data_IF_882364512329
#
_entry.id   IF_882364512329
#
_cell.length_a   1.000
_cell.length_b   1.000
_cell.length_c   1.000
_cell.angle_alpha   90.00
_cell.angle_beta   90.00
_cell.angle_gamma   90.00
#
_symmetry.space_group_name_H-M   'P 1'
#
loop_
_entity.id
_entity.type
_entity.pdbx_description
1 polymer ?
#
# COMPACT_ATOMS: atom_id res chain seq x y z
N UNK A 1 1.63 -28.85 9.00
CA UNK A 1 0.87 -27.67 9.31
C UNK A 1 -0.07 -27.25 9.36
N UNK A 2 -1.04 -27.55 10.48
CA UNK A 2 -2.40 -27.19 10.39
C UNK A 2 -2.64 -25.26 10.00
N UNK A 3 -2.96 -25.11 8.44
CA UNK A 3 -3.38 -23.45 8.58
C UNK A 3 -4.05 -23.25 9.60
N UNK A 4 -3.64 -21.90 10.18
CA UNK A 4 -4.63 -21.31 11.18
C UNK A 4 -5.51 -20.00 10.64
N UNK A 5 -6.86 -20.62 10.72
CA UNK A 5 -8.14 -19.59 10.00
C UNK A 5 -8.58 -18.82 11.02
N UNK A 6 -8.32 -17.31 10.62
CA UNK A 6 -9.02 -15.82 11.53
C UNK A 6 -10.23 -16.07 10.40
N UNK A 7 -11.28 -15.74 11.28
CA UNK A 7 -12.72 -15.38 10.07
C UNK A 7 -13.08 -14.04 10.65
N UNK A 8 -13.24 -12.87 9.47
CA UNK A 8 -13.77 -12.14 9.15
C UNK A 8 -15.38 -11.98 8.36
N UNK A 9 -16.04 -11.41 8.70
CA UNK A 9 -17.11 -11.48 7.86
C UNK A 9 -18.59 -10.87 8.73
N UNK A 10 -19.25 -9.76 7.53
CA UNK A 10 -20.70 -9.46 7.98
C UNK A 10 -21.43 -10.79 7.51
N UNK A 11 -22.42 -10.74 8.50
CA UNK A 11 -23.89 -11.93 7.90
C UNK A 11 -24.93 -10.44 7.46
N UNK A 12 -25.72 -11.50 6.48
CA UNK A 12 -26.66 -10.94 5.93
C UNK A 12 -27.91 -10.64 6.87
N UNK A 13 -27.89 -11.45 7.54
CA UNK A 13 -29.12 -10.64 8.49
C UNK A 13 -28.43 -9.75 9.74
N UNK A 14 -26.90 -8.94 9.57
CA UNK A 14 -26.80 -8.41 10.06
C UNK A 14 -25.55 -7.38 9.72
N UNK A 15 -26.20 -6.98 7.95
CA UNK A 15 -24.50 -6.35 7.86
C UNK A 15 -24.09 -4.74 7.62
N UNK A 16 -24.81 -4.29 9.27
CA UNK A 16 -24.11 -3.12 10.03
C UNK A 16 -23.36 -3.42 10.88
N UNK A 17 -22.79 -5.24 10.87
CA UNK A 17 -21.41 -5.22 12.06
C UNK A 17 -20.16 -6.20 11.05
N UNK A 18 -19.49 -6.23 11.25
CA UNK A 18 -18.47 -6.63 11.28
C UNK A 18 -17.99 -7.56 12.66
N UNK A 19 -17.83 -9.20 12.02
CA UNK A 19 -17.62 -9.85 13.27
C UNK A 19 -16.04 -10.30 13.01
N UNK A 20 -15.21 -10.77 13.96
CA UNK A 20 -14.09 -11.03 14.24
C UNK A 20 -13.95 -12.64 14.86
N UNK A 21 -13.21 -14.00 14.63
CA UNK A 21 -13.38 -15.16 14.99
C UNK A 21 -12.19 -15.25 15.35
N UNK A 22 -11.53 -15.76 16.26
CA UNK A 22 -10.63 -16.15 16.71
C UNK A 22 -10.25 -17.81 16.94
N UNK A 23 -9.31 -18.72 16.39
CA UNK A 23 -9.57 -19.83 16.91
C UNK A 23 -9.41 -20.06 18.44
N UNK A 24 -8.71 -19.15 19.48
CA UNK A 24 -8.80 -19.52 20.62
C UNK A 24 -9.72 -18.64 21.20
N UNK A 25 -11.04 -18.24 21.11
CA UNK A 25 -12.13 -17.65 21.29
C UNK A 25 -13.31 -18.30 20.36
N UNK A 26 -14.01 -19.01 21.15
CA UNK A 26 -15.39 -19.72 20.73
C UNK A 26 -16.23 -18.46 20.48
N UNK A 27 -15.90 -17.03 21.11
CA UNK A 27 -17.04 -16.59 21.26
C UNK A 27 -16.73 -15.57 20.02
N UNK A 28 -18.23 -14.90 19.15
CA UNK A 28 -18.42 -14.07 18.45
C UNK A 28 -18.07 -12.56 18.79
N UNK A 29 -16.43 -12.24 18.38
CA UNK A 29 -16.43 -10.96 18.99
C UNK A 29 -17.06 -9.74 17.94
N UNK A 30 -18.01 -8.93 18.01
CA UNK A 30 -18.32 -7.76 17.73
C UNK A 30 -16.80 -6.87 17.24
N UNK A 31 -16.15 -6.30 16.32
CA UNK A 31 -15.50 -5.63 15.91
C UNK A 31 -15.48 -3.92 15.41
N UNK A 32 -16.69 -4.17 14.72
CA UNK A 32 -17.02 -2.44 14.35
C UNK A 32 -18.63 -2.86 14.22
N UNK A 33 -19.34 -1.53 14.25
CA UNK A 33 -20.58 -1.46 13.98
C UNK A 33 -21.29 -0.38 13.49
N UNK A 34 -21.88 -0.43 12.42
CA UNK A 34 -22.06 1.48 11.55
C UNK A 34 -23.60 1.70 12.20
N UNK A 35 -23.70 2.72 12.45
CA UNK A 35 -24.78 3.13 13.56
C UNK A 35 -26.15 3.30 12.08
N UNK A 36 -26.01 3.46 11.52
CA UNK A 36 -26.56 3.72 10.02
C UNK A 36 -27.19 2.59 9.45
N UNK A 37 -28.49 2.60 8.82
CA UNK A 37 -29.08 1.42 8.18
C UNK A 37 -28.50 1.17 6.89
N UNK A 38 -27.59 1.31 6.38
CA UNK A 38 -26.49 1.07 5.35
C UNK A 38 -25.68 -0.23 5.54
N UNK A 39 -25.56 -1.21 4.49
CA UNK A 39 -24.35 -2.07 4.28
C UNK A 39 -23.30 -1.43 4.80
N UNK A 40 -21.94 -2.06 5.67
CA UNK A 40 -20.87 -1.96 5.55
C UNK A 40 -19.82 -3.00 4.26
N UNK A 41 -19.93 -1.26 3.77
CA UNK A 41 -18.53 -1.64 2.72
C UNK A 41 -17.05 -1.14 3.08
N UNK A 42 -16.48 -2.38 2.64
CA UNK A 42 -15.08 -2.69 3.52
C UNK A 42 -13.84 -3.55 2.56
N UNK A 43 -12.81 -2.91 2.76
CA UNK A 43 -11.75 -3.74 2.08
C UNK A 43 -10.86 -3.82 3.26
N UNK A 44 -10.34 -5.11 2.68
CA UNK A 44 -8.76 -5.63 4.24
C UNK A 44 -7.75 -5.45 3.40
N UNK A 45 -6.52 -5.34 4.37
CA UNK A 45 -4.86 -4.84 3.62
C UNK A 45 -4.82 -5.77 4.85
N UNK A 46 -3.73 -6.86 4.16
CA UNK A 46 -2.67 -7.99 4.89
C UNK A 46 -1.19 -7.08 4.64
N UNK A 47 -0.74 -6.91 6.50
CA UNK A 47 0.79 -6.77 6.00
C UNK A 47 1.55 -8.46 6.96
N UNK A 48 2.67 -8.34 7.09
CA UNK A 48 2.98 -8.84 7.92
C UNK A 48 2.60 -8.83 9.47
N UNK A 49 2.64 -7.49 9.83
CA UNK A 49 2.43 -7.66 11.30
C UNK A 49 0.66 -7.44 11.68
N UNK A 50 0.11 -7.15 10.78
CA UNK A 50 -1.51 -6.42 10.86
C UNK A 50 -1.81 -6.63 9.59
N UNK A 51 -3.13 -6.77 10.23
CA UNK A 51 -4.48 -6.69 9.19
C UNK A 51 -5.32 -5.68 9.29
N UNK A 52 -5.44 -4.81 8.04
CA UNK A 52 -5.89 -3.45 8.59
C UNK A 52 -7.26 -3.50 7.91
N UNK A 53 -8.86 -3.14 8.17
CA UNK A 53 -9.54 -3.01 7.48
C UNK A 53 -10.40 -1.29 7.57
N UNK A 54 -10.36 -1.13 6.04
CA UNK A 54 -10.63 0.00 5.44
C UNK A 54 -12.15 -0.02 5.12
N UNK A 55 -13.14 0.78 6.38
CA UNK A 55 -14.06 1.03 6.01
C UNK A 55 -14.73 2.19 5.79
N UNK A 56 -15.38 2.01 4.82
CA UNK A 56 -16.27 3.51 3.62
C UNK A 56 -17.61 3.26 4.75
N UNK A 57 -17.89 4.41 5.45
CA UNK A 57 -19.31 5.00 6.09
C UNK A 57 -19.38 6.33 5.61
N UNK A 58 -20.54 6.24 5.78
CA UNK A 58 -21.54 7.59 5.34
C UNK A 58 -22.32 8.41 6.92
N UNK A 59 -22.10 9.50 7.05
CA UNK A 59 -22.89 9.74 8.78
C UNK A 59 -22.91 11.24 8.60
N UNK A 60 -24.39 11.92 9.06
CA UNK A 60 -24.46 13.03 8.83
C UNK A 60 -24.14 13.43 7.90
N UNK A 61 -24.38 13.30 6.40
CA UNK A 61 -24.28 13.43 5.11
C UNK A 61 -22.55 13.36 4.71
N UNK A 62 -21.53 13.09 5.63
CA UNK A 62 -20.33 13.11 5.53
C UNK A 62 -20.41 11.71 4.52
N UNK A 63 -19.07 11.33 3.97
CA UNK A 63 -18.48 10.61 3.50
C UNK A 63 -17.17 10.23 4.66
N UNK A 64 -16.75 9.05 5.10
CA UNK A 64 -15.96 8.73 5.97
C UNK A 64 -14.94 7.53 5.71
N UNK A 65 -13.58 7.67 5.70
CA UNK A 65 -12.94 6.65 5.65
C UNK A 65 -12.23 6.20 6.66
N UNK A 66 -12.58 5.14 7.69
CA UNK A 66 -11.81 4.82 8.79
C UNK A 66 -11.37 3.91 8.68
N UNK A 67 -10.46 3.57 9.37
CA UNK A 67 -9.26 2.25 9.53
C UNK A 67 -9.37 1.68 10.80
N UNK A 68 -8.84 0.56 10.87
CA UNK A 68 -9.38 -0.62 12.34
C UNK A 68 -8.31 -1.34 11.77
N UNK A 69 -6.87 -1.80 13.00
CA UNK A 69 -5.98 -2.59 12.50
C UNK A 69 -6.21 -3.48 13.91
N UNK A 70 -5.88 -4.60 13.08
CA UNK A 70 -5.52 -6.06 14.10
C UNK A 70 -3.94 -6.25 14.01
N UNK A 71 -3.34 -6.45 15.46
CA UNK A 71 -2.02 -6.78 15.38
C UNK A 71 -1.57 -8.06 15.90
N UNK A 72 -1.09 -9.18 15.10
CA UNK A 72 -1.28 -10.14 15.33
C UNK A 72 -0.30 -10.50 16.23
N UNK A 73 0.79 -10.51 16.51
CA UNK A 73 1.57 -10.42 17.75
C UNK A 73 0.70 -10.48 19.21
N UNK A 74 -0.14 -9.41 19.07
CA UNK A 74 -0.89 -8.83 20.43
C UNK A 74 -1.92 -9.51 20.41
N UNK A 75 -2.26 -10.43 19.70
CA UNK A 75 -4.41 -9.89 19.21
C UNK A 75 -4.78 -9.15 19.73
N UNK A 76 -4.28 -8.07 19.42
CA UNK A 76 -5.56 -6.80 19.99
C UNK A 76 -6.21 -6.02 18.24
N UNK A 77 -7.13 -5.58 18.48
CA UNK A 77 -7.92 -4.56 17.45
C UNK A 77 -7.60 -3.02 18.04
N UNK A 78 -7.03 -2.50 17.14
CA UNK A 78 -7.04 -1.13 17.43
C UNK A 78 -8.55 -0.18 17.23
N UNK A 79 -7.93 1.34 18.09
CA UNK A 79 -9.49 1.85 18.10
C UNK A 79 -9.76 2.39 16.60
N UNK A 80 -10.75 2.92 16.40
CA UNK A 80 -11.01 3.59 15.03
C UNK A 80 -10.70 4.49 15.18
N UNK A 81 -9.64 4.57 13.64
CA UNK A 81 -8.89 5.71 13.24
C UNK A 81 -9.90 6.28 12.33
N UNK A 82 -10.39 8.02 11.71
CA UNK A 82 -10.95 8.25 10.78
C UNK A 82 -9.46 9.19 9.73
N UNK A 83 -9.16 8.45 8.46
CA UNK A 83 -8.43 8.90 8.14
C UNK A 83 -8.51 10.10 7.25
N UNK A 84 -9.80 9.67 6.30
CA UNK A 84 -10.28 11.27 5.73
C UNK A 84 -11.78 11.32 6.15
N UNK A 85 -12.50 12.14 5.54
CA UNK A 85 -13.65 12.92 5.94
C UNK A 85 -13.89 14.10 4.72
N UNK A 86 -15.44 13.83 4.26
CA UNK A 86 -15.50 14.67 2.76
C UNK A 86 -17.24 14.80 2.76
N UNK A 87 -17.40 15.95 2.86
CA UNK A 87 -18.87 16.10 2.60
C UNK A 87 -19.23 15.84 0.79
N UNK A 88 -18.48 15.54 0.40
CA UNK A 88 -18.36 14.75 -1.20
C UNK A 88 -18.33 13.35 -1.38
N UNK A 89 -18.70 12.87 -2.36
CA UNK A 89 -18.62 10.86 -2.76
C UNK A 89 -17.45 10.96 -3.47
N UNK A 90 -16.98 9.89 -2.78
CA UNK A 90 -15.54 9.48 -3.21
C UNK A 90 -15.89 8.88 -4.93
N UNK A 91 -14.96 9.16 -5.88
CA UNK A 91 -15.01 8.78 -7.03
C UNK A 91 -14.37 7.83 -7.01
N UNK A 92 -13.14 7.01 -6.34
CA UNK A 92 -12.52 6.36 -6.37
C UNK A 92 -11.17 6.21 -5.13
N UNK A 93 -11.10 4.97 -5.08
CA UNK A 93 -10.58 4.75 -3.46
C UNK A 93 -8.98 3.72 -3.81
N UNK A 94 -8.45 3.58 -3.73
CA UNK A 94 -6.92 3.03 -3.46
C UNK A 94 -6.39 2.77 -2.32
N UNK A 95 -5.29 1.28 -2.20
CA UNK A 95 -5.28 1.30 -0.98
C UNK A 95 -3.95 0.15 -0.95
N UNK A 96 -2.84 0.23 -0.94
CA UNK A 96 -1.32 -0.88 -0.22
C UNK A 96 -1.13 -0.80 1.30
N UNK A 97 -0.51 -1.52 1.64
CA UNK A 97 0.34 -1.61 2.72
C UNK A 97 1.82 -2.26 2.71
N UNK A 98 2.77 -1.42 2.66
CA UNK A 98 4.32 -1.57 2.61
C UNK A 98 4.87 -0.97 4.23
N UNK A 99 5.63 -2.27 4.73
CA UNK A 99 6.24 -1.68 5.89
C UNK A 99 5.62 -0.99 6.85
N UNK A 100 4.76 -1.78 7.37
CA UNK A 100 3.78 -1.31 8.31
C UNK A 100 3.08 0.30 8.05
N UNK A 101 3.46 0.58 7.18
CA UNK A 101 2.51 1.89 6.16
C UNK A 101 1.48 1.68 5.47
N UNK A 102 0.23 1.98 6.14
CA UNK A 102 -0.94 2.23 5.45
C UNK A 102 -0.49 3.21 4.57
N UNK A 103 -1.02 2.81 3.01
CA UNK A 103 -1.13 3.69 2.08
C UNK A 103 -2.58 4.33 1.34
N UNK A 104 -2.86 5.31 1.27
CA UNK A 104 -4.11 5.70 0.60
C UNK A 104 -3.88 6.57 -0.34
N UNK A 105 -4.98 6.36 -1.65
CA UNK A 105 -4.89 7.18 -2.42
C UNK A 105 -6.45 7.09 -2.71
N UNK A 106 -6.93 8.82 -2.60
CA UNK A 106 -8.48 9.11 -2.75
C UNK A 106 -8.70 9.95 -3.87
N UNK A 107 -9.72 9.36 -4.95
CA UNK A 107 -10.11 10.44 -5.81
C UNK A 107 -11.39 10.73 -5.31
N UNK A 108 -11.32 12.23 -5.06
CA UNK A 108 -12.63 12.64 -4.61
C UNK A 108 -13.38 13.93 -5.39
N UNK A 109 -14.34 13.75 -5.70
CA UNK A 109 -15.15 14.97 -5.96
C UNK A 109 -14.99 16.41 -5.10
N UNK A 110 -15.19 17.67 -6.20
CA UNK A 110 -15.01 18.58 -4.88
C UNK A 110 -15.69 20.03 -5.79
N UNK A 111 -17.08 19.39 -5.67
CA UNK A 111 -17.85 20.76 -6.74
C UNK A 111 -17.74 21.06 -7.77
N UNK A 112 -16.61 21.62 -8.25
CA UNK A 112 -16.08 21.93 -10.34
C UNK A 112 -14.94 21.31 -10.24
N UNK A 113 -14.15 20.69 -9.27
CA UNK A 113 -12.96 19.88 -9.72
C UNK A 113 -12.86 18.44 -8.90
N UNK A 114 -11.91 17.68 -9.36
CA UNK A 114 -11.85 16.46 -8.71
C UNK A 114 -10.51 16.35 -8.33
N UNK A 115 -9.96 15.88 -7.18
CA UNK A 115 -8.86 16.12 -6.77
C UNK A 115 -8.04 14.40 -6.10
N UNK A 116 -6.82 14.18 -6.17
CA UNK A 116 -6.63 12.96 -5.98
C UNK A 116 -5.51 13.48 -4.91
N UNK A 117 -6.34 12.51 -3.77
CA UNK A 117 -5.23 13.05 -2.27
C UNK A 117 -4.60 11.61 -2.05
N UNK A 118 -3.35 11.76 -1.25
CA UNK A 118 -2.68 11.09 -0.87
C UNK A 118 -2.90 11.25 0.73
N UNK A 119 -2.75 10.36 1.74
CA UNK A 119 -2.68 9.91 2.83
C UNK A 119 -1.81 8.60 3.49
N UNK A 120 -1.18 8.47 4.70
CA UNK A 120 -0.84 7.60 4.88
C UNK A 120 -1.21 7.31 6.07
N UNK A 121 -0.48 6.20 7.00
CA UNK A 121 -0.31 6.27 8.39
C UNK A 121 0.57 4.94 8.75
N UNK A 122 1.33 5.50 10.16
CA UNK A 122 2.32 4.27 10.15
C UNK A 122 1.55 3.10 11.00
N UNK A 123 1.66 2.06 11.43
CA UNK A 123 0.78 1.64 12.47
C UNK A 123 1.70 1.04 13.61
N UNK A 124 2.86 0.93 13.89
CA UNK A 124 4.02 0.63 14.34
C UNK A 124 4.00 1.55 15.42
N UNK A 125 4.17 3.18 14.67
CA UNK A 125 3.93 4.42 15.31
C UNK A 125 2.62 4.87 15.75
N UNK A 126 2.36 5.51 17.40
CA UNK A 126 1.35 6.02 17.56
C UNK A 126 1.63 7.37 16.79
N UNK A 127 2.13 7.80 15.88
CA UNK A 127 2.20 9.25 14.80
C UNK A 127 0.71 9.71 14.76
N UNK A 128 0.66 11.06 14.39
CA UNK A 128 -0.24 11.39 14.14
C UNK A 128 -0.58 11.69 12.76
N UNK A 129 -1.76 11.40 12.38
CA UNK A 129 -1.59 11.18 10.68
C UNK A 129 -0.92 12.23 10.36
N UNK A 130 -0.06 11.45 8.60
CA UNK A 130 -0.13 12.66 8.02
C UNK A 130 -0.81 13.52 7.31
N UNK A 131 -0.36 15.06 7.23
CA UNK A 131 -1.17 15.89 6.55
C UNK A 131 -1.86 15.51 4.99
N UNK A 132 -2.77 15.79 5.05
CA UNK A 132 -3.24 15.21 3.27
C UNK A 132 -2.40 15.96 2.17
N UNK A 133 -1.90 15.45 1.34
CA UNK A 133 -1.24 15.78 0.17
C UNK A 133 -2.33 15.98 -1.10
N UNK A 134 -2.71 16.88 -1.72
CA UNK A 134 -3.30 16.98 -2.85
C UNK A 134 -2.27 16.76 -4.10
N UNK A 135 -2.65 15.67 -4.85
CA UNK A 135 -1.14 15.55 -5.77
C UNK A 135 -1.66 15.59 -6.82
N UNK A 136 -2.82 16.13 -7.25
CA UNK A 136 -3.11 16.20 -8.86
C UNK A 136 -4.85 16.67 -8.61
N UNK A 137 -5.37 17.68 -9.58
CA UNK A 137 -6.76 18.27 -9.61
C UNK A 137 -7.07 18.22 -11.14
N UNK A 138 -8.15 17.76 -11.65
CA UNK A 138 -8.98 18.51 -12.87
C UNK A 138 -10.59 17.57 -12.88
N UNK A 139 -11.26 18.17 -13.75
CA UNK A 139 -12.80 17.72 -13.72
C UNK A 139 -12.79 16.38 -14.21
N UNK A 140 -12.17 15.24 -14.82
CA UNK A 140 -12.32 14.35 -15.97
C UNK A 140 -11.52 13.22 -14.37
N UNK A 141 -11.41 13.33 -13.63
CA UNK A 141 -10.38 12.38 -12.80
C UNK A 141 -11.82 11.01 -12.82
N UNK A 142 -11.30 9.68 -13.09
CA UNK A 142 -12.21 8.61 -12.82
C UNK A 142 -11.72 7.39 -12.18
N UNK A 143 -10.49 7.37 -11.75
CA UNK A 143 -10.10 6.06 -11.08
C UNK A 143 -8.45 6.59 -10.54
N UNK A 144 -8.00 6.18 -9.10
CA UNK A 144 -7.04 5.92 -9.03
C UNK A 144 -6.56 4.44 -8.16
N UNK A 145 -5.23 4.40 -8.42
CA UNK A 145 -4.17 3.43 -7.82
C UNK A 145 -3.16 3.26 -7.08
N UNK A 146 -3.09 2.84 -6.33
CA UNK A 146 -1.61 2.71 -5.30
C UNK A 146 -1.22 1.37 -5.03
N UNK A 147 0.01 1.31 -5.37
CA UNK A 147 0.61 0.18 -5.64
C UNK A 147 2.43 0.06 -5.23
N UNK A 148 2.57 -0.83 -4.79
CA UNK A 148 4.34 -0.89 -4.35
C UNK A 148 5.05 -1.94 -5.63
N UNK A 149 5.61 -1.66 -6.29
CA UNK A 149 6.42 -2.04 -7.13
C UNK A 149 7.87 -2.26 -6.69
N UNK A 150 8.60 -3.11 -6.65
CA UNK A 150 10.06 -3.32 -5.77
C UNK A 150 9.94 -2.11 -4.83
N UNK A 151 10.79 -1.37 -4.80
CA UNK A 151 11.00 -0.46 -3.69
C UNK A 151 10.60 0.81 -4.08
N UNK A 152 9.37 0.92 -5.03
CA UNK A 152 8.66 2.07 -5.04
C UNK A 152 7.67 2.20 -5.29
N UNK A 153 6.93 3.57 -4.41
CA UNK A 153 5.05 3.68 -4.43
C UNK A 153 4.64 4.24 -5.61
N UNK A 154 4.00 3.66 -6.32
CA UNK A 154 3.33 4.26 -7.29
C UNK A 154 2.10 5.08 -7.18
N UNK A 155 1.74 5.92 -7.26
CA UNK A 155 0.28 6.61 -7.49
C UNK A 155 -0.36 6.99 -8.74
N UNK A 156 -1.37 6.46 -9.12
CA UNK A 156 -1.90 6.53 -10.15
C UNK A 156 -3.14 6.64 -10.48
N UNK A 157 -3.76 7.38 -11.35
CA UNK A 157 -4.76 7.91 -11.72
C UNK A 157 -5.25 7.85 -13.32
N UNK A 158 -6.48 7.77 -13.54
CA UNK A 158 -6.76 8.04 -15.19
C UNK A 158 -7.75 9.44 -15.06
N UNK A 159 -7.59 10.19 -16.17
CA UNK A 159 -8.11 11.64 -16.35
C UNK A 159 -7.72 11.77 -17.80
N UNK A 160 -8.58 12.65 -18.05
CA UNK A 160 -8.77 12.79 -19.61
C UNK A 160 -8.39 12.11 -20.69
N UNK A 161 -8.67 10.57 -20.61
CA UNK A 161 -8.10 9.48 -21.16
C UNK A 161 -6.42 9.65 -21.31
N UNK A 162 -5.77 9.57 -20.14
CA UNK A 162 -4.32 9.54 -19.94
C UNK A 162 -4.56 8.58 -18.83
N UNK A 163 -3.41 7.73 -18.49
CA UNK A 163 -2.96 7.39 -17.05
C UNK A 163 -2.05 8.23 -17.01
N UNK A 164 -2.16 8.90 -15.60
CA UNK A 164 -0.94 9.64 -15.24
C UNK A 164 -0.71 9.02 -14.01
N UNK A 165 0.62 9.45 -13.20
CA UNK A 165 1.07 8.81 -12.21
C UNK A 165 2.18 9.96 -11.39
N UNK A 166 2.55 9.31 -10.30
CA UNK A 166 3.71 9.91 -9.71
C UNK A 166 4.57 9.14 -8.86
N UNK A 167 5.56 8.58 -8.54
CA UNK A 167 6.19 7.88 -7.08
C UNK A 167 7.00 8.63 -6.43
N UNK A 168 7.12 7.68 -5.30
CA UNK A 168 8.24 7.95 -3.61
C UNK A 168 9.04 6.81 -3.78
N UNK A 169 9.96 7.23 -3.73
CA UNK A 169 11.30 6.79 -2.90
C UNK A 169 11.14 6.25 -1.51
N UNK A 170 11.04 7.12 -0.67
CA UNK A 170 10.83 7.59 1.17
C UNK A 170 9.01 6.97 1.48
N UNK A 171 9.02 5.99 1.24
CA UNK A 171 7.10 5.76 1.71
C UNK A 171 6.41 6.70 2.02
N UNK A 172 6.25 7.33 0.57
CA UNK A 172 5.34 8.47 0.67
C UNK A 172 5.37 9.50 1.22
N UNK A 173 6.43 9.66 2.12
CA UNK A 173 6.34 10.89 2.55
C UNK A 173 6.53 12.04 1.18
N UNK A 174 7.25 12.05 0.48
CA UNK A 174 7.15 12.99 -1.03
C UNK A 174 7.37 12.21 -2.50
N UNK A 175 6.51 12.86 -2.92
CA UNK A 175 6.29 12.32 -4.55
C UNK A 175 6.65 13.24 -5.51
N UNK A 176 7.31 12.61 -6.56
CA UNK A 176 7.76 13.28 -7.77
C UNK A 176 6.87 14.10 -8.66
N UNK A 177 6.81 15.03 -9.46
CA UNK A 177 6.14 15.76 -9.98
C UNK A 177 5.09 14.79 -10.77
N UNK A 178 3.53 15.06 -10.94
CA UNK A 178 2.68 14.25 -11.90
C UNK A 178 3.26 14.53 -13.20
N UNK A 179 3.43 12.98 -13.97
CA UNK A 179 3.10 12.72 -15.52
C UNK A 179 2.20 11.76 -16.18
N UNK A 180 2.31 12.55 -17.37
CA UNK A 180 1.77 11.25 -18.07
C UNK A 180 2.24 10.20 -18.98
N UNK A 181 1.94 8.94 -18.43
CA UNK A 181 2.61 7.37 -18.85
C UNK A 181 1.90 7.00 -19.60
N UNK A 182 0.66 7.38 -20.04
CA UNK A 182 0.25 6.67 -21.86
C UNK A 182 -1.57 7.47 -21.40
N UNK A 183 -0.97 7.76 -23.16
CA UNK A 183 -2.83 7.98 -23.72
C UNK A 183 -3.41 7.25 -23.85
N UNK A 184 -4.77 6.41 -23.20
CA UNK A 184 -5.72 5.77 -23.40
C UNK A 184 -7.00 6.07 -24.31
N UNK A 185 -6.83 6.73 -25.70
CA UNK A 185 -7.54 6.65 -26.24
C UNK A 185 -8.08 5.22 -27.05
N UNK A 186 -9.66 5.17 -27.18
CA UNK A 186 -10.13 4.26 -27.22
C UNK A 186 -10.21 2.96 -26.64
N UNK A 187 -8.98 2.94 -25.50
CA UNK A 187 -8.51 1.48 -24.97
C UNK A 187 -10.14 1.70 -23.35
N UNK A 188 -10.53 0.54 -23.67
CA UNK A 188 -11.59 0.40 -22.12
C UNK A 188 -10.64 -0.17 -20.82
N UNK A 189 -10.63 0.77 -20.42
CA UNK A 189 -9.46 0.46 -19.16
C UNK A 189 -10.27 0.03 -17.72
N UNK A 190 -10.04 -1.17 -17.28
CA UNK A 190 -10.91 -1.05 -15.81
C UNK A 190 -9.83 -1.17 -14.86
N UNK A 191 -9.90 -0.80 -13.45
CA UNK A 191 -9.57 -0.97 -12.32
C UNK A 191 -10.05 -2.31 -11.46
N UNK A 192 -9.17 -3.63 -11.42
CA UNK A 192 -9.77 -4.59 -11.27
C UNK A 192 -9.26 -5.33 -9.55
N UNK A 193 -9.56 -5.79 -8.72
CA UNK A 193 -9.01 -6.51 -7.55
C UNK A 193 -8.74 -8.03 -8.19
N UNK A 194 -7.97 -8.57 -7.52
CA UNK A 194 -7.85 -9.81 -7.77
C UNK A 194 -6.88 -10.36 -6.39
N UNK A 195 -6.73 -12.17 -5.98
CA UNK A 195 -6.04 -12.23 -4.34
C UNK A 195 -4.91 -12.57 -5.12
N UNK A 196 -3.48 -12.81 -4.96
CA UNK A 196 -2.21 -13.35 -5.07
C UNK A 196 -1.89 -13.00 -3.46
N UNK A 197 -0.97 -14.61 -3.11
CA UNK A 197 -0.45 -15.16 -2.24
C UNK A 197 -1.32 -14.39 -0.83
N UNK A 198 -3.03 -15.37 -1.08
CA UNK A 198 -3.58 -14.52 0.51
C UNK A 198 -3.63 -13.02 0.38
N UNK A 199 -3.19 -11.97 -0.47
CA UNK A 199 -3.00 -10.34 -0.36
C UNK A 199 -4.52 -9.97 -1.84
N UNK A 200 -5.35 -9.59 -0.97
CA UNK A 200 -5.97 -8.51 -2.14
C UNK A 200 -5.10 -7.44 -2.70
N UNK A 201 -4.56 -7.44 -4.07
CA UNK A 201 -4.32 -6.37 -4.90
C UNK A 201 -5.12 -5.66 -6.25
N UNK A 202 -4.84 -4.50 -6.13
CA UNK A 202 -5.59 -3.86 -7.38
C UNK A 202 -4.28 -3.76 -8.73
N UNK A 203 -5.14 -3.72 -9.95
CA UNK A 203 -4.51 -3.31 -10.86
C UNK A 203 -5.34 -2.95 -12.28
N UNK A 204 -5.15 -1.99 -12.77
CA UNK A 204 -5.26 -1.37 -14.12
C UNK A 204 -5.31 -2.75 -15.10
N UNK A 205 -6.20 -2.89 -16.09
CA UNK A 205 -6.20 -3.98 -17.53
C UNK A 205 -6.81 -3.19 -18.08
N UNK A 206 -6.82 -3.38 -19.65
CA UNK A 206 -7.27 -3.50 -21.21
C UNK A 206 -7.86 -4.89 -21.70
N UNK A 207 -9.67 -4.33 -21.18
CA UNK A 207 -10.24 -5.48 -21.88
C UNK A 207 -10.72 -4.96 -23.49
N UNK A 208 -10.19 -5.77 -24.59
CA UNK A 208 -9.97 -5.77 -26.13
C UNK A 208 -10.75 -7.29 -26.09
N UNK A 209 -12.72 -7.19 -27.51
CA UNK A 209 -12.79 -7.66 -27.50
C UNK A 209 -12.37 -9.62 -27.39
N UNK A 210 -12.62 -9.68 -26.18
CA UNK A 210 -12.23 -11.46 -25.02
C UNK A 210 -10.71 -11.21 -24.76
N UNK A 211 -10.19 -10.20 -24.92
CA UNK A 211 -8.74 -10.39 -24.36
C UNK A 211 -8.13 -9.91 -23.38
N UNK A 212 -8.40 -9.88 -21.86
CA UNK A 212 -7.72 -9.12 -20.78
C UNK A 212 -6.22 -9.10 -20.73
N UNK A 213 -5.79 -8.07 -20.93
CA UNK A 213 -3.92 -7.90 -20.89
C UNK A 213 -3.55 -6.42 -19.42
N UNK A 214 -2.92 -7.16 -18.94
CA UNK A 214 -1.77 -6.59 -17.57
C UNK A 214 -1.17 -5.26 -18.48
N UNK A 215 -1.62 -4.25 -18.50
CA UNK A 215 -0.74 -3.44 -19.16
C UNK A 215 -0.13 -2.59 -18.39
N UNK A 216 -0.36 -2.52 -16.99
CA UNK A 216 0.70 -1.86 -16.04
C UNK A 216 2.37 -2.03 -16.01
N UNK A 217 2.59 -3.24 -15.62
CA UNK A 217 3.79 -4.06 -15.55
C UNK A 217 4.44 -3.67 -16.68
N UNK A 218 3.76 -3.92 -17.85
CA UNK A 218 4.92 -3.21 -19.51
C UNK A 218 4.92 -1.75 -19.12
N UNK A 219 3.94 -1.41 -19.17
CA UNK A 219 4.48 0.79 -18.78
C UNK A 219 5.31 1.04 -18.18
N UNK A 220 5.15 0.26 -16.76
CA UNK A 220 6.03 0.48 -15.72
C UNK A 220 7.23 0.30 -15.60
N UNK A 221 7.51 -1.66 -16.77
CA UNK A 221 8.71 -2.09 -16.87
C UNK A 221 9.54 -1.14 -17.93
N UNK A 222 8.69 -0.44 -19.00
CA UNK A 222 9.37 -0.07 -20.05
C UNK A 222 9.71 1.26 -20.15
N UNK A 223 9.65 2.14 -19.14
CA UNK A 223 9.66 3.26 -18.42
C UNK A 223 10.91 2.98 -17.63
N UNK A 224 10.80 1.94 -16.76
CA UNK A 224 11.84 1.54 -15.30
C UNK A 224 12.96 2.38 -15.72
N UNK A 225 13.63 2.01 -17.01
CA UNK A 225 15.22 1.93 -17.29
C UNK A 225 15.57 3.33 -18.07
N UNK A 226 14.36 4.29 -18.28
CA UNK A 226 15.40 5.20 -18.69
C UNK A 226 14.92 6.45 -17.18
N UNK A 227 16.38 6.31 -16.44
CA UNK A 227 16.50 7.90 -15.05
C UNK A 227 15.61 8.07 -14.48
N UNK A 228 15.22 7.18 -13.17
CA UNK A 228 14.43 7.98 -11.69
C UNK A 228 15.22 8.80 -11.86
N UNK A 229 14.70 10.16 -12.03
CA UNK A 229 15.60 11.29 -11.67
C UNK A 229 15.56 12.02 -10.23
N UNK A 230 16.53 11.20 -9.48
CA UNK A 230 17.18 11.53 -8.02
C UNK A 230 16.85 13.16 -7.63
N UNK A 231 16.79 14.13 -8.45
CA UNK A 231 16.67 15.35 -8.55
C UNK A 231 15.91 15.98 -8.27
N UNK A 232 14.37 15.45 -8.49
CA UNK A 232 12.81 15.80 -8.27
C UNK A 232 12.96 15.35 -6.93
N UNK A 233 12.99 14.97 -6.12
CA UNK A 233 12.78 14.13 -4.97
C UNK A 233 13.18 14.75 -3.79
N UNK A 234 13.86 16.19 -3.74
CA UNK A 234 14.84 16.20 -3.18
C UNK A 234 14.15 17.29 -1.91
N UNK A 235 13.76 15.99 -0.49
CA UNK A 235 13.72 16.81 0.70
C UNK A 235 14.68 16.85 1.35
N UNK A 236 14.75 17.68 2.28
CA UNK A 236 15.35 18.65 3.15
C UNK A 236 17.20 17.48 3.76
N UNK A 237 18.25 18.08 3.74
CA UNK A 237 19.23 17.42 4.23
C UNK A 237 20.15 16.78 4.89
N UNK A 238 19.21 16.09 5.96
CA UNK A 238 19.28 15.74 7.41
C UNK A 238 19.34 14.45 7.28
N UNK A 239 18.74 13.09 6.43
CA UNK A 239 18.29 11.96 6.38
C UNK A 239 19.50 11.16 5.10
N UNK A 240 20.10 12.11 4.37
CA UNK A 240 21.02 11.64 3.45
C UNK A 240 22.04 11.26 3.92
N UNK A 241 22.73 12.38 5.58
CA UNK A 241 23.73 11.74 6.29
C UNK A 241 23.72 10.75 6.56
N UNK A 242 22.41 10.56 7.42
CA UNK A 242 21.75 9.48 8.07
C UNK A 242 22.57 7.54 7.15
N UNK A 243 21.65 8.00 5.74
CA UNK A 243 21.74 6.90 5.01
C UNK A 243 22.79 6.77 4.35
N UNK A 244 23.83 7.47 3.82
CA UNK A 244 25.21 7.67 4.02
C UNK A 244 25.81 7.02 5.16
N UNK A 245 26.01 7.31 6.46
CA UNK A 245 26.57 6.30 7.08
C UNK A 245 25.90 5.29 7.30
N UNK A 246 24.90 4.76 7.50
CA UNK A 246 24.64 3.27 7.40
C UNK A 246 25.22 2.96 6.29
N UNK A 247 24.85 3.20 5.05
CA UNK A 247 25.98 2.71 3.60
C UNK A 247 27.41 2.28 3.93
N UNK A 248 27.69 3.24 4.66
CA UNK A 248 29.61 3.04 4.94
C UNK A 248 29.63 1.80 5.80
N UNK A 249 28.86 1.84 6.75
CA UNK A 249 29.00 0.62 8.13
C UNK A 249 28.49 -0.76 7.17
N UNK A 250 27.72 -0.64 6.22
CA UNK A 250 26.88 -1.90 5.72
C UNK A 250 28.45 -2.31 4.84
N UNK A 251 29.09 -1.59 4.20
CA UNK A 251 30.42 -1.58 3.24
C UNK A 251 31.59 -2.53 4.33
N UNK A 252 31.30 -1.74 5.43
CA UNK A 252 32.79 -2.11 6.37
C UNK A 252 32.13 -3.56 6.60
N UNK A 253 30.55 -3.94 7.20
CA UNK A 253 30.48 -5.10 7.55
C UNK A 253 30.26 -6.02 6.40
N UNK A 254 30.28 -5.81 5.16
CA UNK A 254 30.26 -6.49 4.06
C UNK A 254 32.12 -6.91 4.39
N UNK A 255 32.80 -6.24 4.44
CA UNK A 255 34.36 -6.37 4.30
C UNK A 255 34.64 -7.12 5.34
N UNK A 256 34.35 -7.16 6.57
CA UNK A 256 34.87 -8.59 7.65
C UNK A 256 34.07 -9.81 7.24
N UNK A 257 33.07 -9.05 7.23
CA UNK A 257 32.25 -10.87 6.57
C UNK A 257 33.09 -11.30 5.54
N UNK A 258 33.32 -11.27 4.41
CA UNK A 258 34.35 -11.81 3.38
C UNK A 258 35.72 -11.74 3.90
N UNK A 259 36.31 -11.04 5.07
CA UNK A 259 37.50 -11.60 5.70
C UNK A 259 37.33 -13.08 6.44
N UNK A 260 36.68 -12.50 7.16
CA UNK A 260 35.63 -14.05 8.12
C UNK A 260 35.95 -15.30 6.88
N UNK A 261 35.01 -15.31 6.12
CA UNK A 261 34.86 -16.55 5.67
C UNK A 261 36.27 -16.70 4.57
N UNK A 262 37.00 -16.00 4.38
CA UNK A 262 38.36 -16.50 3.76
C UNK A 262 38.91 -17.27 4.76
N UNK A 263 39.12 -16.33 5.88
CA UNK A 263 39.71 -17.23 7.24
C UNK A 263 39.40 -18.28 7.42
N UNK A 264 37.66 -19.41 7.48
CA UNK A 264 37.24 -20.38 7.50
C UNK A 264 37.49 -21.10 6.21
N UNK A 265 37.57 -20.39 5.25
CA UNK A 265 37.96 -21.33 4.22
C UNK A 265 39.60 -21.71 4.34
N UNK A 266 40.59 -21.08 4.83
CA UNK A 266 41.84 -21.43 4.52
C UNK A 266 41.94 -22.57 5.91
N UNK A 267 41.39 -22.14 6.94
CA UNK A 267 40.90 -23.30 8.10
C UNK A 267 40.46 -24.87 7.95
N UNK A 268 39.30 -24.66 7.21
CA UNK A 268 38.76 -25.83 6.57
C UNK A 268 39.59 -26.89 5.77
N UNK A 269 40.44 -25.87 5.13
CA UNK A 269 41.59 -26.66 4.22
C UNK A 269 42.67 -27.29 4.77
N UNK A 270 43.20 -26.47 5.77
CA UNK A 270 44.16 -27.12 7.09
C UNK A 270 44.07 -28.51 7.74
N UNK A 271 42.39 -28.09 7.86
CA UNK A 271 41.39 -29.65 8.95
C UNK A 271 41.25 -30.65 7.85
N UNK A 272 41.30 -30.32 6.38
CA UNK A 272 41.76 -31.71 5.76
C UNK A 272 42.56 -31.82 5.22
N UNK A 273 44.04 -31.42 4.85
CA UNK A 273 45.18 -31.79 4.73
C UNK A 273 45.60 -32.36 5.97
N UNK A 274 45.18 -32.27 7.51
CA UNK A 274 45.85 -32.75 8.45
C UNK A 274 45.11 -34.42 9.00
N UNK A 275 43.89 -34.36 8.28
CA UNK A 275 43.17 -35.63 8.23
C UNK A 275 44.15 -37.36 7.85
N UNK A 276 44.87 -36.44 6.64
CA UNK A 276 45.50 -37.84 5.74
C UNK A 276 46.88 -37.90 6.16
N UNK A 277 47.01 -37.69 7.35
CA UNK A 277 48.12 -38.02 7.95
C UNK A 277 48.18 -39.10 9.30
#
# INVERSE_FOLDING_TARGET
MKKDFNFLFSADNDSKNIYFKDKFNTSLKKIHSENNNIDINYNILQGNNYISLIIHSISFEMYKLVLKSFKKDENTWSENKIIYITNHPYVDTSYCITNNIVHFLIAVNEEKTKSIIYKNINLDKNEKLQRETIIFENENISSCLIIKLKEVLWALWISDDKLYGCYSMNFGEDFSKPSVYKILKEENIKKVSYIENYEKKEIYITENNDYISFFLEEVLSNEFLGEINHKEISYNLKEKEEINVVNKEIKKLKEIVNNQKSQIMKLEYKLYKGRDL
#
